data_IF_726950738731
#
_entry.id   IF_726950738731
#
_cell.length_a   1.000
_cell.length_b   1.000
_cell.length_c   1.000
_cell.angle_alpha   90.00
_cell.angle_beta   90.00
_cell.angle_gamma   90.00
#
_symmetry.space_group_name_H-M   'P 1'
#
loop_
_entity.id
_entity.type
_entity.pdbx_description
1 polymer ?
#
# COMPACT_ATOMS: atom_id res chain seq x y z
N UNK A 1 -53.18 24.53 -1.45
CA UNK A 1 -51.92 23.61 -1.16
C UNK A 1 -50.85 24.44 0.03
N UNK A 2 -50.74 23.27 1.23
CA UNK A 2 -50.03 23.99 2.50
C UNK A 2 -48.86 23.10 1.68
N UNK A 3 -47.85 24.30 1.51
CA UNK A 3 -46.43 23.77 1.24
C UNK A 3 -45.40 23.28 2.40
N UNK A 4 -45.22 21.77 2.57
CA UNK A 4 -44.99 20.81 3.83
C UNK A 4 -44.03 21.63 4.60
N UNK A 5 -44.30 22.05 5.04
CA UNK A 5 -43.11 22.58 6.50
C UNK A 5 -42.16 21.39 6.70
N UNK A 6 -41.36 21.32 6.76
CA UNK A 6 -39.92 20.36 7.07
C UNK A 6 -39.77 20.49 8.30
N UNK A 7 -39.96 19.55 9.18
CA UNK A 7 -39.59 19.67 10.42
C UNK A 7 -37.98 20.04 10.67
N UNK A 8 -37.74 20.79 11.46
CA UNK A 8 -36.34 21.48 12.05
C UNK A 8 -35.98 20.29 12.10
N UNK A 9 -36.24 18.82 12.92
CA UNK A 9 -35.63 17.12 13.18
C UNK A 9 -35.82 17.21 12.12
N UNK A 10 -36.28 17.27 10.72
CA UNK A 10 -35.96 16.59 9.45
C UNK A 10 -35.12 17.11 8.95
N UNK A 11 -34.70 18.40 9.05
CA UNK A 11 -33.37 19.55 8.61
C UNK A 11 -31.62 18.80 9.42
N UNK A 12 -32.31 18.90 10.38
CA UNK A 12 -30.91 18.32 11.27
C UNK A 12 -30.77 17.17 10.56
N UNK A 13 -31.31 16.22 10.54
CA UNK A 13 -30.91 14.90 9.95
C UNK A 13 -30.61 14.56 8.83
N UNK A 14 -30.93 15.84 7.76
CA UNK A 14 -30.54 15.66 6.73
C UNK A 14 -29.23 16.34 6.45
N UNK A 15 -28.82 17.32 7.41
CA UNK A 15 -27.41 17.61 7.70
C UNK A 15 -26.44 17.04 8.13
N UNK A 16 -26.87 16.41 8.91
CA UNK A 16 -25.92 14.87 9.58
C UNK A 16 -24.94 14.02 8.45
N UNK A 17 -26.93 13.30 7.69
CA UNK A 17 -26.57 12.73 6.52
C UNK A 17 -25.48 13.44 5.51
N UNK A 18 -25.79 14.34 4.98
CA UNK A 18 -24.80 14.94 3.92
C UNK A 18 -23.41 15.49 5.04
N UNK A 19 -23.08 15.65 6.05
CA UNK A 19 -21.47 15.87 6.68
C UNK A 19 -21.41 14.10 6.30
N UNK A 20 -22.34 12.91 7.17
CA UNK A 20 -21.84 11.92 7.04
C UNK A 20 -21.32 11.98 5.51
N UNK A 21 -21.92 11.68 4.58
CA UNK A 21 -21.81 10.92 2.93
C UNK A 21 -20.40 12.37 2.60
N UNK A 22 -19.68 14.08 3.07
CA UNK A 22 -19.15 14.66 2.58
C UNK A 22 -17.55 14.13 3.04
N UNK A 23 -17.69 13.34 4.58
CA UNK A 23 -16.78 12.35 5.40
C UNK A 23 -16.75 11.59 4.46
N UNK A 24 -17.63 10.71 4.01
CA UNK A 24 -17.21 9.34 3.52
C UNK A 24 -16.37 9.98 2.48
N UNK A 25 -16.92 10.31 1.47
CA UNK A 25 -16.30 10.94 -0.17
C UNK A 25 -14.79 11.36 0.02
N UNK A 26 -14.72 11.93 1.17
CA UNK A 26 -13.35 12.57 1.51
C UNK A 26 -12.77 10.98 2.00
N UNK A 27 -13.06 9.99 2.41
CA UNK A 27 -12.19 8.58 3.25
C UNK A 27 -12.06 7.96 1.83
N UNK A 28 -13.07 7.77 1.18
CA UNK A 28 -12.81 7.38 -0.20
C UNK A 28 -11.66 8.31 -1.44
N UNK A 29 -12.06 9.27 -1.55
CA UNK A 29 -11.21 10.01 -2.17
C UNK A 29 -9.65 10.28 -2.23
N UNK A 30 -9.40 10.31 -0.37
CA UNK A 30 -8.25 10.31 -0.19
C UNK A 30 -7.36 9.30 0.04
N UNK A 31 -6.08 9.79 -0.70
CA UNK A 31 -5.04 8.55 -1.17
C UNK A 31 -4.16 8.15 -0.05
N UNK A 32 -4.88 8.73 1.30
CA UNK A 32 -3.89 8.41 2.48
C UNK A 32 -4.53 8.44 3.63
N UNK A 33 -5.03 7.40 4.33
CA UNK A 33 -5.48 7.52 5.75
C UNK A 33 -6.38 6.44 6.07
N UNK A 34 -6.15 5.33 6.40
CA UNK A 34 -6.21 5.18 7.85
C UNK A 34 -6.05 3.71 8.14
N UNK A 35 -5.17 3.39 9.34
CA UNK A 35 -4.91 2.33 9.81
C UNK A 35 -6.08 1.64 10.30
N UNK A 36 -5.70 0.12 9.93
CA UNK A 36 -5.84 -1.32 9.99
C UNK A 36 -7.18 -1.33 10.35
N UNK A 37 -8.22 -1.72 9.52
CA UNK A 37 -8.18 -3.75 9.66
C UNK A 37 -9.16 -4.18 8.92
N UNK A 38 -8.36 -5.94 9.28
CA UNK A 38 -9.67 -6.40 8.09
C UNK A 38 -9.56 -6.38 6.81
N UNK A 39 -8.96 -7.00 5.82
CA UNK A 39 -8.89 -7.75 4.31
C UNK A 39 -10.15 -7.11 3.49
N UNK A 40 -9.88 -6.44 2.90
CA UNK A 40 -10.78 -6.79 1.57
C UNK A 40 -9.67 -6.46 0.80
N UNK A 41 -9.44 -6.97 -0.90
CA UNK A 41 -8.49 -7.03 -1.65
C UNK A 41 -8.45 -5.39 -2.13
N UNK A 42 -7.92 -4.65 -1.87
CA UNK A 42 -7.64 -2.96 -2.45
C UNK A 42 -6.85 -3.43 -3.81
N UNK A 43 -7.27 -3.67 -5.05
CA UNK A 43 -6.87 -3.33 -6.36
C UNK A 43 -6.94 -1.90 -6.59
N UNK A 44 -6.99 -1.14 -5.75
CA UNK A 44 -6.78 0.32 -5.63
C UNK A 44 -5.07 0.21 -5.99
N UNK A 45 -4.50 0.86 -7.04
CA UNK A 45 -3.27 1.52 -7.26
C UNK A 45 -2.37 1.13 -6.10
N UNK A 46 -2.10 0.03 -5.77
CA UNK A 46 -0.50 -0.13 -5.03
C UNK A 46 0.48 0.64 -5.40
N UNK A 47 1.03 1.54 -4.49
CA UNK A 47 2.21 1.99 -4.85
C UNK A 47 3.20 1.39 -4.91
N UNK A 48 4.01 1.51 -6.33
CA UNK A 48 4.97 0.87 -6.82
C UNK A 48 5.94 0.23 -5.57
N UNK A 49 6.52 0.58 -4.76
CA UNK A 49 6.87 0.08 -3.80
C UNK A 49 6.02 -0.43 -2.82
N UNK A 50 5.18 -0.74 -2.46
CA UNK A 50 3.96 -1.89 -1.92
C UNK A 50 4.41 -3.49 -2.53
N UNK A 51 3.60 -2.83 -3.64
CA UNK A 51 3.48 -4.12 -4.95
C UNK A 51 5.24 -4.67 -4.72
N UNK A 52 6.08 -3.96 -4.63
CA UNK A 52 7.55 -4.57 -5.11
C UNK A 52 7.84 -5.40 -3.53
N UNK A 53 7.08 -4.97 -2.50
CA UNK A 53 7.37 -5.37 -1.47
C UNK A 53 6.73 -6.51 -1.20
N UNK A 54 5.46 -6.64 -1.68
CA UNK A 54 4.74 -7.73 -1.33
C UNK A 54 5.17 -8.99 -2.04
N UNK A 55 5.81 -8.54 -3.39
CA UNK A 55 6.87 -9.25 -4.50
C UNK A 55 7.61 -10.13 -3.85
N UNK A 56 8.22 -9.67 -3.26
CA UNK A 56 9.28 -10.08 -2.43
C UNK A 56 9.10 -10.76 -1.21
N UNK A 57 7.84 -10.29 -0.64
CA UNK A 57 7.67 -11.39 0.49
C UNK A 57 6.48 -12.38 0.40
N UNK A 58 6.03 -12.68 -0.69
CA UNK A 58 5.57 -13.86 -1.39
C UNK A 58 6.62 -14.52 -2.22
N UNK A 59 7.74 -14.12 -2.17
CA UNK A 59 8.96 -14.60 -3.27
C UNK A 59 9.78 -15.76 -2.30
N UNK A 60 10.03 -14.67 -1.20
CA UNK A 60 10.69 -15.48 0.36
C UNK A 60 9.99 -16.74 1.09
N UNK A 61 8.71 -16.39 1.35
CA UNK A 61 7.47 -16.98 1.66
C UNK A 61 7.35 -18.10 0.79
N UNK A 62 7.17 -18.27 -0.31
CA UNK A 62 7.23 -20.07 -1.36
C UNK A 62 8.35 -20.12 -1.49
N UNK A 63 9.60 -19.81 -1.42
CA UNK A 63 10.93 -20.14 -1.80
C UNK A 63 11.50 -20.46 -0.11
N UNK A 64 10.91 -20.65 0.90
CA UNK A 64 11.11 -20.34 2.32
C UNK A 64 12.88 -20.24 2.56
N UNK A 65 12.43 -18.66 1.95
CA UNK A 65 14.29 -18.46 1.64
C UNK A 65 13.74 -16.82 2.69
N UNK A 66 15.17 -16.27 3.51
CA UNK A 66 15.03 -15.33 4.41
C UNK A 66 15.03 -13.85 3.50
N UNK A 67 16.00 -14.04 2.92
CA UNK A 67 15.96 -13.09 1.70
C UNK A 67 16.58 -13.34 0.05
N UNK A 68 16.78 -12.55 -0.63
CA UNK A 68 16.82 -12.88 -2.30
C UNK A 68 17.44 -11.49 -2.78
N UNK A 69 18.17 -12.07 -3.91
CA UNK A 69 19.36 -11.72 -4.83
C UNK A 69 18.35 -10.52 -5.36
N UNK A 70 19.05 -8.96 -5.04
CA UNK A 70 18.08 -7.89 -5.67
C UNK A 70 18.31 -8.41 -7.49
N UNK A 71 19.40 -9.12 -8.27
CA UNK A 71 19.05 -9.39 -9.41
C UNK A 71 18.30 -10.87 -9.75
N UNK A 72 17.32 -11.57 -8.49
CA UNK A 72 16.71 -12.35 -8.95
C UNK A 72 15.53 -11.29 -8.66
N UNK A 73 15.33 -10.03 -8.85
CA UNK A 73 14.26 -8.92 -8.41
C UNK A 73 14.17 -8.36 -9.96
N UNK A 74 15.29 -8.40 -10.63
CA UNK A 74 15.80 -7.88 -11.55
C UNK A 74 15.60 -9.01 -12.74
N UNK A 75 15.48 -10.17 -12.53
CA UNK A 75 15.08 -11.05 -13.78
C UNK A 75 13.71 -11.73 -13.93
N UNK A 76 13.24 -11.77 -12.46
CA UNK A 76 11.60 -12.21 -12.18
C UNK A 76 10.81 -11.55 -11.92
N UNK A 77 11.24 -10.39 -10.77
CA UNK A 77 10.17 -9.26 -10.62
C UNK A 77 9.56 -8.99 -11.76
N UNK A 78 8.31 -7.79 -11.56
CA UNK A 78 7.56 -8.13 -12.30
C UNK A 78 7.72 -6.75 -13.32
N UNK A 79 7.56 -6.89 -14.58
CA UNK A 79 8.29 -6.29 -15.43
C UNK A 79 8.29 -4.65 -15.56
N UNK A 80 7.43 -3.84 -14.68
CA UNK A 80 7.21 -2.53 -14.07
C UNK A 80 9.06 -2.39 -13.28
N UNK A 81 9.22 -3.46 -12.94
CA UNK A 81 10.22 -3.16 -11.69
C UNK A 81 11.85 -3.60 -12.66
N UNK A 82 12.08 -4.10 -13.76
CA UNK A 82 12.89 -4.68 -14.51
C UNK A 82 14.01 -3.26 -14.75
N UNK A 83 13.96 -2.22 -14.49
CA UNK A 83 14.67 -0.90 -14.62
C UNK A 83 15.57 -0.47 -13.61
N UNK A 84 16.38 -1.06 -13.56
CA UNK A 84 17.64 -1.24 -12.61
C UNK A 84 17.72 0.36 -11.80
N UNK A 85 17.45 1.59 -12.34
CA UNK A 85 17.31 2.88 -11.72
C UNK A 85 16.10 2.78 -11.45
N UNK A 86 14.54 2.96 -11.37
CA UNK A 86 13.90 2.25 -11.08
C UNK A 86 13.60 1.84 -9.38
N UNK A 87 14.48 0.42 -9.79
CA UNK A 87 14.69 -0.85 -8.49
C UNK A 87 15.28 -0.10 -7.46
N UNK A 88 16.80 0.69 -7.67
CA UNK A 88 17.31 1.13 -6.76
C UNK A 88 16.67 1.89 -6.00
N UNK A 89 15.79 2.86 -6.57
CA UNK A 89 14.96 4.08 -5.80
C UNK A 89 13.93 3.34 -5.20
N UNK A 90 13.23 2.24 -5.51
CA UNK A 90 12.32 1.63 -5.05
C UNK A 90 13.02 0.80 -3.31
N UNK A 91 14.11 0.56 -3.59
CA UNK A 91 14.18 -0.20 -2.70
C UNK A 91 14.89 0.50 -1.57
N UNK A 92 15.69 1.90 -2.16
CA UNK A 92 16.39 2.83 -1.43
C UNK A 92 14.94 3.12 -0.08
N UNK A 93 13.99 3.29 -1.09
CA UNK A 93 12.60 3.83 -0.06
C UNK A 93 11.82 2.93 0.57
N UNK A 94 12.03 1.53 0.04
CA UNK A 94 11.44 0.75 0.88
C UNK A 94 12.62 0.29 2.37
N UNK A 95 13.87 0.37 1.88
CA UNK A 95 15.08 0.70 3.61
C UNK A 95 14.40 2.02 4.21
N UNK A 96 14.39 3.41 3.88
CA UNK A 96 13.58 4.03 4.51
C UNK A 96 12.83 4.16 5.76
N UNK A 97 11.81 3.19 4.77
CA UNK A 97 10.53 2.95 5.23
C UNK A 97 10.79 1.45 6.57
N UNK A 98 11.94 1.20 6.10
CA UNK A 98 12.21 -0.15 7.25
C UNK A 98 11.54 -1.81 6.82
N UNK A 99 10.98 -1.82 5.92
CA UNK A 99 10.04 -2.57 5.56
C UNK A 99 11.08 -3.89 4.24
N UNK A 100 12.41 -3.18 4.09
CA UNK A 100 13.78 -3.92 3.76
C UNK A 100 14.34 -3.87 4.60
N UNK A 101 15.75 -4.91 4.70
CA UNK A 101 17.00 -5.07 5.11
C UNK A 101 17.99 -4.90 3.89
N UNK A 102 19.12 -4.10 3.39
CA UNK A 102 19.64 -4.71 2.13
C UNK A 102 20.67 -5.17 2.95
N UNK A 103 20.99 -6.49 2.31
CA UNK A 103 21.96 -7.34 3.39
C UNK A 103 23.11 -7.29 2.17
N UNK A 104 24.59 -6.80 2.04
CA UNK A 104 26.11 -7.27 1.08
C UNK A 104 26.31 -8.31 1.99
N UNK A 105 26.40 -9.31 1.18
CA UNK A 105 26.83 -10.57 1.61
C UNK A 105 28.62 -10.65 0.66
N UNK A 106 29.73 -10.28 0.41
CA UNK A 106 30.71 -9.78 -0.41
C UNK A 106 30.50 -9.08 -1.29
N UNK A 107 30.26 -9.85 -2.74
CA UNK A 107 29.71 -8.97 -3.97
C UNK A 107 28.72 -8.98 -3.89
N UNK A 108 27.89 -10.01 -3.42
CA UNK A 108 26.22 -9.91 -3.75
C UNK A 108 25.62 -8.98 -3.03
N UNK A 109 24.25 -8.44 -3.67
CA UNK A 109 23.46 -7.20 -2.81
C UNK A 109 22.14 -8.47 -2.77
N UNK A 110 21.64 -8.71 -1.41
CA UNK A 110 20.73 -9.55 -0.89
C UNK A 110 19.53 -8.34 -0.34
N UNK A 111 18.38 -8.56 -0.47
CA UNK A 111 17.44 -8.05 -0.06
C UNK A 111 16.18 -8.59 0.87
N UNK A 112 16.34 -8.17 2.34
CA UNK A 112 15.55 -9.19 2.72
C UNK A 112 14.40 -8.14 3.59
N UNK A 113 13.19 -9.09 3.38
CA UNK A 113 12.33 -8.47 3.76
C UNK A 113 12.19 -8.51 5.41
N UNK A 114 11.78 -7.27 6.08
CA UNK A 114 11.22 -7.18 7.31
C UNK A 114 9.70 -7.86 7.89
N UNK A 115 10.04 -8.94 8.26
CA UNK A 115 9.00 -9.98 8.68
C UNK A 115 7.69 -9.53 10.10
N UNK A 116 8.75 -8.53 10.49
CA UNK A 116 8.78 -8.50 12.01
C UNK A 116 7.71 -6.76 11.87
N UNK A 117 6.62 -6.60 10.96
CA UNK A 117 5.94 -5.43 10.10
C UNK A 117 4.83 -5.69 10.19
#
# INVERSE_FOLDING_TARGET
GEEGDISPYTAEMARELAIWYGNEYIRLSSPLTFENSAQTVTMRLIPEELELFSWIKSYCIEKGIPCMKKNDILQRGPNRFRKKDKLNWLLDLLHEQNRVVPVIEGKTWYVAPNFDL
#
